data_IF_000715713148
#
_entry.id   IF_000715713148
#
_cell.length_a   1.000
_cell.length_b   1.000
_cell.length_c   1.000
_cell.angle_alpha   90.00
_cell.angle_beta   90.00
_cell.angle_gamma   90.00
#
_symmetry.space_group_name_H-M   'P 1'
#
loop_
_entity.id
_entity.type
_entity.pdbx_description
1 polymer ?
#
# COMPACT_ATOMS: atom_id res chain seq x y z
N UNK A 1 39.27 -20.29 20.17
CA UNK A 1 38.29 -19.31 20.69
C UNK A 1 37.63 -19.84 21.69
N UNK A 2 36.88 -19.17 23.02
CA UNK A 2 36.58 -19.37 23.67
C UNK A 2 34.75 -19.43 23.62
N UNK A 3 33.77 -20.49 24.31
CA UNK A 3 32.53 -19.88 23.91
C UNK A 3 32.12 -17.85 23.84
N UNK A 4 32.29 -17.54 24.42
CA UNK A 4 31.87 -15.96 25.12
C UNK A 4 32.66 -15.40 23.57
N UNK A 5 33.49 -15.86 23.58
CA UNK A 5 34.41 -14.42 22.05
C UNK A 5 33.68 -15.03 21.21
N UNK A 6 33.36 -16.04 20.56
CA UNK A 6 32.70 -17.01 19.33
C UNK A 6 31.19 -16.13 19.56
N UNK A 7 30.78 -16.22 20.59
CA UNK A 7 29.44 -15.52 20.36
C UNK A 7 29.04 -13.94 20.31
N UNK A 8 30.33 -13.45 20.68
CA UNK A 8 30.16 -11.96 20.32
C UNK A 8 30.94 -11.95 18.91
N UNK A 9 31.83 -12.27 17.98
CA UNK A 9 32.08 -12.18 16.91
C UNK A 9 31.19 -12.60 15.88
N UNK A 10 30.33 -13.64 16.33
CA UNK A 10 29.15 -14.31 15.22
C UNK A 10 27.79 -13.10 15.40
N UNK A 11 27.91 -12.30 16.45
CA UNK A 11 26.80 -11.42 17.19
C UNK A 11 25.30 -12.46 17.82
N UNK A 12 25.62 -13.41 18.68
CA UNK A 12 24.56 -14.36 18.82
C UNK A 12 24.80 -14.30 20.22
N UNK A 13 23.77 -14.94 20.87
CA UNK A 13 24.00 -15.23 21.98
C UNK A 13 24.77 -16.90 22.72
N UNK A 14 24.86 -16.81 23.63
CA UNK A 14 26.08 -17.86 24.21
C UNK A 14 25.01 -19.18 24.18
N UNK A 15 23.68 -18.77 24.76
CA UNK A 15 22.77 -19.76 24.01
C UNK A 15 22.22 -20.27 22.95
N UNK A 16 22.52 -19.74 21.61
CA UNK A 16 22.29 -20.22 20.91
C UNK A 16 23.47 -20.56 20.22
N UNK A 17 24.85 -20.40 20.51
CA UNK A 17 25.96 -21.28 20.20
C UNK A 17 25.76 -22.64 20.67
N UNK A 18 25.21 -23.10 22.12
CA UNK A 18 24.83 -23.95 22.54
C UNK A 18 24.28 -24.68 22.13
N UNK A 19 22.92 -24.57 21.08
CA UNK A 19 21.43 -24.71 20.89
C UNK A 19 22.02 -25.09 19.69
N UNK A 20 22.97 -24.40 19.03
CA UNK A 20 23.51 -25.16 17.33
C UNK A 20 24.53 -26.49 17.69
N UNK A 21 25.40 -26.70 18.98
CA UNK A 21 26.04 -27.67 19.34
C UNK A 21 25.11 -28.71 19.57
N UNK A 22 23.80 -28.43 20.39
CA UNK A 22 23.04 -29.49 20.88
C UNK A 22 22.55 -30.35 19.20
N UNK A 23 22.52 -29.26 18.21
CA UNK A 23 21.88 -30.09 16.56
C UNK A 23 22.77 -30.49 16.17
N UNK A 24 24.28 -30.57 16.46
CA UNK A 24 25.33 -31.40 16.30
C UNK A 24 25.99 -30.61 14.78
N UNK A 25 25.59 -29.10 14.92
CA UNK A 25 25.74 -28.10 13.53
C UNK A 25 27.58 -27.68 13.88
N UNK A 26 27.68 -27.77 14.84
CA UNK A 26 28.77 -26.81 15.44
C UNK A 26 29.53 -27.93 16.12
N UNK A 27 30.94 -28.39 15.94
CA UNK A 27 31.33 -29.54 17.08
C UNK A 27 33.17 -28.68 17.39
N UNK A 28 33.30 -28.39 18.53
CA UNK A 28 34.16 -27.66 19.10
C UNK A 28 35.18 -28.71 19.32
N UNK A 29 36.58 -28.40 19.23
CA UNK A 29 37.60 -28.81 19.73
C UNK A 29 37.74 -29.13 21.46
N UNK A 30 38.80 -29.39 21.86
CA UNK A 30 38.78 -29.39 23.11
C UNK A 30 40.04 -29.33 23.55
N UNK A 31 40.69 -28.36 24.28
CA UNK A 31 42.03 -28.40 24.77
C UNK A 31 42.48 -29.15 25.71
N UNK A 32 43.87 -29.48 26.18
CA UNK A 32 44.44 -30.44 26.94
C UNK A 32 44.05 -29.98 28.32
N UNK A 33 42.40 -28.89 28.87
CA UNK A 33 42.52 -28.49 30.12
C UNK A 33 41.10 -28.89 30.35
N UNK A 34 40.48 -29.54 29.27
CA UNK A 34 39.01 -30.10 29.25
C UNK A 34 37.92 -28.90 28.58
N UNK A 35 38.32 -27.80 28.45
CA UNK A 35 37.85 -26.66 28.06
C UNK A 35 37.25 -26.61 26.56
N UNK A 36 36.20 -26.05 25.87
CA UNK A 36 36.12 -25.78 24.43
C UNK A 36 37.28 -24.90 23.63
N UNK A 37 37.17 -25.23 22.40
CA UNK A 37 38.11 -24.34 21.92
C UNK A 37 37.43 -24.66 20.28
N UNK A 38 36.95 -23.42 19.85
CA UNK A 38 36.22 -22.87 18.74
C UNK A 38 37.45 -22.40 17.70
N UNK A 39 37.31 -23.27 16.53
CA UNK A 39 37.82 -22.39 15.28
C UNK A 39 37.35 -21.27 14.36
N UNK A 40 38.22 -20.65 13.81
CA UNK A 40 37.95 -19.33 12.95
C UNK A 40 36.05 -20.67 11.96
N UNK A 41 36.63 -22.09 11.98
CA UNK A 41 35.63 -22.45 11.04
C UNK A 41 34.35 -22.66 11.63
N UNK A 42 34.46 -22.68 12.95
CA UNK A 42 33.16 -22.93 13.51
C UNK A 42 32.43 -21.43 13.77
N UNK A 43 33.40 -20.43 13.62
CA UNK A 43 32.57 -18.76 13.61
C UNK A 43 32.15 -18.81 11.94
N UNK A 44 32.58 -19.03 11.20
CA UNK A 44 31.90 -18.78 9.52
C UNK A 44 30.32 -20.10 9.52
N UNK A 45 30.60 -21.00 10.06
CA UNK A 45 29.34 -21.74 10.10
C UNK A 45 28.04 -20.88 11.47
N UNK A 46 28.93 -20.43 12.61
CA UNK A 46 27.70 -19.94 13.27
C UNK A 46 27.23 -18.39 12.52
N UNK A 47 27.93 -17.53 12.03
CA UNK A 47 27.49 -16.35 11.31
C UNK A 47 26.60 -17.03 10.24
N UNK A 48 26.88 -18.01 9.42
CA UNK A 48 26.35 -19.03 8.08
C UNK A 48 24.19 -19.31 9.21
N UNK A 49 24.53 -19.94 10.14
CA UNK A 49 23.40 -20.35 11.03
C UNK A 49 22.30 -18.74 11.11
N UNK A 50 22.88 -17.82 11.92
CA UNK A 50 22.42 -16.85 11.95
C UNK A 50 22.17 -15.79 10.80
N UNK A 51 22.39 -16.02 9.59
CA UNK A 51 21.98 -15.47 8.60
C UNK A 51 20.70 -16.14 8.45
N UNK A 52 20.84 -17.20 7.50
CA UNK A 52 19.92 -18.41 7.20
C UNK A 52 18.41 -17.59 8.48
N UNK A 53 18.31 -17.88 9.90
CA UNK A 53 18.00 -17.39 11.00
C UNK A 53 17.12 -16.26 10.65
N UNK A 54 17.54 -15.12 9.85
CA UNK A 54 16.95 -13.65 9.79
C UNK A 54 15.80 -13.87 7.99
N UNK A 55 16.01 -14.96 7.47
CA UNK A 55 15.42 -15.09 6.81
C UNK A 55 14.25 -16.10 6.61
N UNK A 56 14.09 -16.56 7.90
CA UNK A 56 12.96 -17.82 9.18
C UNK A 56 13.64 -18.96 9.10
N UNK A 57 14.66 -19.07 8.04
CA UNK A 57 14.88 -20.62 8.40
C UNK A 57 15.58 -21.12 10.14
N UNK A 58 15.03 -22.39 10.05
CA UNK A 58 14.98 -22.96 11.65
C UNK A 58 16.53 -23.24 11.37
N UNK A 59 17.42 -23.12 12.25
CA UNK A 59 18.35 -23.66 12.52
C UNK A 59 18.38 -25.17 12.58
N UNK A 60 17.45 -25.64 13.07
CA UNK A 60 17.50 -27.40 12.61
C UNK A 60 17.53 -27.88 11.15
N UNK A 61 17.13 -26.69 10.89
CA UNK A 61 17.10 -26.84 8.92
C UNK A 61 18.24 -26.52 8.26
N UNK A 62 19.22 -26.10 8.75
CA UNK A 62 20.32 -25.27 8.74
C UNK A 62 21.46 -26.67 7.93
N UNK A 63 21.48 -27.62 8.30
CA UNK A 63 22.66 -29.14 8.03
C UNK A 63 23.04 -28.96 6.80
N UNK A 64 22.16 -29.08 6.21
CA UNK A 64 22.53 -28.71 4.23
C UNK A 64 23.35 -27.91 3.71
N UNK A 65 23.04 -26.88 4.57
CA UNK A 65 24.35 -25.31 4.18
C UNK A 65 25.39 -25.29 4.89
N UNK A 66 25.19 -26.25 6.21
CA UNK A 66 26.58 -26.32 7.07
C UNK A 66 27.59 -27.20 6.14
N UNK A 67 26.97 -28.64 5.72
CA UNK A 67 27.54 -29.87 5.16
C UNK A 67 28.17 -29.00 3.44
N UNK A 68 27.37 -28.36 3.20
CA UNK A 68 27.94 -28.02 1.84
C UNK A 68 28.80 -27.25 2.22
N UNK A 69 29.55 -26.10 3.07
CA UNK A 69 30.79 -25.21 3.89
C UNK A 69 31.36 -26.30 4.14
N UNK A 70 31.16 -27.43 4.95
CA UNK A 70 32.03 -28.55 5.37
C UNK A 70 32.86 -29.73 3.97
N UNK A 71 32.32 -29.35 2.97
CA UNK A 71 32.10 -29.79 1.12
C UNK A 71 33.24 -28.87 0.72
N UNK A 72 33.87 -27.97 1.46
CA UNK A 72 35.02 -26.79 1.05
C UNK A 72 34.45 -25.81 0.09
N UNK A 73 32.93 -25.49 -0.46
CA UNK A 73 32.09 -24.61 -1.13
C UNK A 73 32.45 -22.80 0.15
N UNK A 74 32.26 -22.19 -0.90
CA UNK A 74 33.04 -20.94 -0.75
C UNK A 74 31.27 -20.29 -0.53
N UNK A 75 29.99 -21.06 -0.80
CA UNK A 75 28.79 -20.28 -0.22
C UNK A 75 27.99 -21.14 0.18
N UNK A 76 27.47 -21.68 1.01
CA UNK A 76 26.62 -22.63 2.39
C UNK A 76 25.64 -22.58 1.18
N UNK A 77 24.75 -22.30 -0.11
CA UNK A 77 24.22 -22.47 -1.30
C UNK A 77 24.51 -23.18 -1.97
N UNK A 78 25.90 -23.61 -2.79
CA UNK A 78 26.46 -24.11 -3.86
C UNK A 78 25.78 -25.71 -4.66
N UNK A 79 25.71 -26.25 -3.20
CA UNK A 79 25.30 -27.68 -2.86
C UNK A 79 23.73 -27.87 -3.40
N UNK A 80 23.22 -28.85 -4.09
CA UNK A 80 21.50 -29.34 -4.67
C UNK A 80 21.26 -29.18 -3.11
N UNK A 81 21.19 -29.82 -2.14
CA UNK A 81 20.36 -30.19 -1.40
C UNK A 81 20.61 -28.44 -0.30
N UNK A 82 21.39 -27.56 -0.16
CA UNK A 82 21.06 -26.39 -0.14
C UNK A 82 19.99 -25.60 -0.44
N UNK A 83 19.97 -25.97 -2.16
CA UNK A 83 19.20 -25.26 -2.89
C UNK A 83 17.66 -25.78 -2.14
N UNK A 84 17.53 -26.72 -2.37
CA UNK A 84 16.01 -27.67 -1.96
C UNK A 84 15.73 -27.19 -0.56
N UNK A 85 16.60 -27.20 0.19
CA UNK A 85 15.80 -26.33 1.65
C UNK A 85 15.84 -24.90 1.27
N UNK A 86 16.03 -24.11 0.27
CA UNK A 86 15.21 -22.88 0.47
C UNK A 86 13.96 -22.86 -0.63
N UNK A 87 14.37 -23.67 -1.43
CA UNK A 87 13.11 -24.17 -2.18
C UNK A 87 11.86 -24.30 -1.40
N UNK A 88 12.32 -25.47 -0.62
CA UNK A 88 11.24 -25.86 0.67
C UNK A 88 10.93 -25.18 1.98
N UNK A 89 11.90 -24.26 1.84
CA UNK A 89 11.87 -22.76 3.04
C UNK A 89 10.08 -21.99 2.12
N UNK A 90 10.83 -21.72 0.89
CA UNK A 90 10.15 -20.98 0.16
C UNK A 90 8.76 -21.55 0.27
N UNK A 91 8.60 -22.46 -0.35
CA UNK A 91 7.24 -23.58 -0.21
C UNK A 91 6.53 -23.39 0.83
N UNK A 92 7.09 -23.25 1.84
CA UNK A 92 6.24 -22.65 3.34
C UNK A 92 6.13 -21.65 3.58
N UNK A 93 7.01 -20.66 3.88
CA UNK A 93 6.15 -19.38 3.25
C UNK A 93 5.26 -18.67 2.64
N UNK A 94 5.37 -19.83 1.25
CA UNK A 94 4.49 -19.20 0.36
C UNK A 94 2.84 -20.25 0.69
N UNK A 95 2.93 -20.95 1.93
CA UNK A 95 1.83 -21.85 2.51
C UNK A 95 1.26 -20.82 3.56
N UNK A 96 2.56 -20.45 4.27
CA UNK A 96 1.92 -19.28 5.79
C UNK A 96 1.00 -17.98 4.73
N UNK A 97 1.78 -17.20 4.03
CA UNK A 97 1.20 -16.37 3.02
C UNK A 97 -0.43 -16.40 2.70
N UNK A 98 -0.31 -17.62 1.91
CA UNK A 98 -1.73 -17.89 1.42
C UNK A 98 -2.96 -18.38 2.68
N UNK A 99 -2.47 -19.19 3.80
CA UNK A 99 -3.24 -19.64 5.13
C UNK A 99 -3.82 -17.66 5.92
N UNK A 100 -2.29 -16.60 5.98
CA UNK A 100 -2.91 -15.36 6.48
C UNK A 100 -3.21 -14.67 5.14
N UNK A 101 -3.58 -14.69 4.25
CA UNK A 101 -4.42 -14.11 3.15
C UNK A 101 -5.94 -15.04 3.14
N UNK A 102 -6.27 -16.14 3.39
CA UNK A 102 -7.31 -16.64 4.01
C UNK A 102 -7.81 -16.11 4.91
N UNK A 103 -7.18 -16.20 5.93
CA UNK A 103 -7.75 -15.29 7.51
C UNK A 103 -7.83 -13.98 7.44
N UNK A 104 -7.37 -13.18 6.38
CA UNK A 104 -7.58 -12.06 6.52
C UNK A 104 -8.92 -12.19 5.01
N UNK A 105 -8.93 -12.42 4.30
CA UNK A 105 -10.42 -12.75 3.66
C UNK A 105 -11.65 -12.80 4.42
N UNK A 106 -11.39 -13.98 5.04
CA UNK A 106 -12.99 -14.33 5.99
C UNK A 106 -12.59 -13.20 7.13
N UNK A 107 -12.04 -12.43 7.81
CA UNK A 107 -11.92 -11.79 8.42
C UNK A 107 -12.77 -10.29 8.00
N UNK A 108 -12.43 -10.22 6.57
CA UNK A 108 -12.91 -8.92 5.79
C UNK A 108 -14.54 -9.52 5.36
N UNK A 109 -14.88 -10.53 5.46
CA UNK A 109 -16.10 -11.31 5.17
C UNK A 109 -16.88 -11.36 6.41
N UNK A 110 -16.42 -10.95 7.21
CA UNK A 110 -17.07 -11.75 8.83
C UNK A 110 -17.31 -9.62 9.15
N UNK A 111 -16.45 -9.01 8.75
CA UNK A 111 -16.56 -7.74 9.36
C UNK A 111 -17.66 -7.00 8.44
N UNK A 112 -17.82 -7.34 6.85
CA UNK A 112 -18.82 -6.86 5.98
C UNK A 112 -20.13 -7.50 6.35
N UNK A 113 -20.38 -8.99 6.84
CA UNK A 113 -21.52 -9.92 7.38
C UNK A 113 -21.82 -9.02 8.90
N UNK A 114 -20.96 -8.87 9.74
CA UNK A 114 -21.56 -8.38 10.92
C UNK A 114 -21.76 -6.62 10.80
N UNK A 115 -20.94 -5.88 9.87
CA UNK A 115 -21.57 -4.23 9.15
C UNK A 115 -23.55 -4.93 9.16
N UNK A 116 -23.97 -5.65 8.39
CA UNK A 116 -25.00 -5.80 7.64
C UNK A 116 -25.90 -6.93 8.26
N UNK A 117 -25.52 -7.53 9.87
CA UNK A 117 -26.08 -7.40 10.75
C UNK A 117 -26.76 -6.44 12.04
N UNK A 118 -25.54 -5.77 11.97
CA UNK A 118 -25.98 -4.31 13.00
C UNK A 118 -26.81 -3.11 12.39
N UNK A 119 -27.11 -3.52 11.09
CA UNK A 119 -28.06 -2.17 10.39
C UNK A 119 -29.36 -2.96 10.62
N UNK A 120 -29.85 -3.62 11.30
CA UNK A 120 -31.15 -3.38 11.70
C UNK A 120 -31.30 -3.35 13.48
N UNK A 121 -32.02 -1.93 13.95
CA UNK A 121 -32.07 -1.72 15.33
C UNK A 121 -31.01 -0.97 15.76
N UNK A 122 -31.38 0.37 15.96
CA UNK A 122 -30.62 1.30 17.17
C UNK A 122 -29.35 2.08 16.92
N UNK A 123 -29.25 3.14 17.18
CA UNK A 123 -28.72 4.48 16.48
C UNK A 123 -27.56 4.19 17.77
N UNK A 124 -26.17 4.12 17.70
CA UNK A 124 -25.51 4.94 18.88
C UNK A 124 -23.86 5.08 18.28
N UNK A 125 -23.23 5.80 17.61
CA UNK A 125 -22.05 6.28 17.42
C UNK A 125 -20.67 5.84 18.10
N UNK A 126 -20.43 5.50 16.69
CA UNK A 126 -18.76 5.56 15.90
C UNK A 126 -19.28 6.23 15.06
N UNK A 127 -18.53 7.25 14.95
CA UNK A 127 -18.99 8.14 13.65
C UNK A 127 -17.76 7.15 12.46
N UNK A 128 -18.23 6.53 11.66
CA UNK A 128 -17.52 6.27 10.53
C UNK A 128 -17.29 7.35 9.10
N UNK A 129 -16.12 8.02 9.78
CA UNK A 129 -16.00 9.30 8.72
C UNK A 129 -15.62 9.08 7.33
N UNK A 130 -15.77 7.47 6.86
CA UNK A 130 -16.32 7.06 5.69
C UNK A 130 -17.32 7.10 5.14
N UNK A 131 -18.62 7.52 5.78
CA UNK A 131 -20.06 6.73 5.37
C UNK A 131 -20.63 8.24 5.64
N UNK A 132 -20.54 8.98 6.48
CA UNK A 132 -21.42 10.62 6.87
C UNK A 132 -20.34 11.44 6.61
N UNK A 133 -20.95 12.59 5.72
CA UNK A 133 -20.85 13.99 5.75
C UNK A 133 -21.26 14.52 6.95
N UNK A 134 -20.91 15.56 7.84
CA UNK A 134 -21.62 16.47 8.72
C UNK A 134 -22.21 17.15 7.69
N UNK A 135 -23.52 17.55 8.42
CA UNK A 135 -24.70 18.28 8.27
C UNK A 135 -24.50 19.48 7.98
N UNK A 136 -23.19 20.53 7.97
CA UNK A 136 -23.07 21.57 8.42
C UNK A 136 -21.88 21.58 7.69
N UNK A 137 -21.45 21.21 6.72
CA UNK A 137 -20.08 21.43 6.30
C UNK A 137 -19.85 22.68 4.87
N UNK A 138 -19.43 23.69 4.97
CA UNK A 138 -19.18 24.79 4.20
C UNK A 138 -19.13 24.44 2.60
N UNK A 139 -19.78 24.73 1.61
CA UNK A 139 -20.35 24.95 0.73
C UNK A 139 -19.08 25.83 -0.34
N UNK A 140 -18.15 24.47 -0.91
CA UNK A 140 -16.98 25.26 -1.86
C UNK A 140 -18.36 26.47 -2.96
N UNK A 141 -17.54 27.95 -3.18
CA UNK A 141 -17.95 28.60 -4.07
C UNK A 141 -17.27 28.65 -5.22
N UNK A 142 -17.81 28.73 -6.53
CA UNK A 142 -17.19 28.62 -7.79
C UNK A 142 -16.57 30.05 -7.84
N UNK A 143 -14.90 29.72 -8.18
CA UNK A 143 -13.87 31.27 -8.28
C UNK A 143 -13.47 31.26 -9.76
N UNK A 144 -14.13 30.14 -10.70
CA UNK A 144 -13.67 30.05 -11.86
C UNK A 144 -12.71 29.97 -11.84
N UNK A 145 -11.25 28.79 -11.08
CA UNK A 145 -10.46 28.46 -11.28
C UNK A 145 -9.89 27.41 -12.20
N UNK A 146 -11.10 27.02 -12.06
CA UNK A 146 -11.06 25.66 -13.24
C UNK A 146 -11.84 25.65 -14.81
N UNK A 147 -12.36 27.14 -15.25
CA UNK A 147 -12.62 27.62 -16.34
C UNK A 147 -12.00 27.29 -17.58
N UNK A 148 -10.93 27.73 -18.26
CA UNK A 148 -9.58 27.35 -18.77
C UNK A 148 -9.39 26.26 -18.92
N UNK A 149 -10.08 24.98 -18.17
CA UNK A 149 -9.72 23.36 -18.24
C UNK A 149 -10.67 23.03 -19.58
N UNK A 150 -11.81 23.54 -20.24
CA UNK A 150 -12.18 22.82 -21.19
C UNK A 150 -11.66 22.42 -22.47
N UNK A 151 -11.21 21.76 -23.12
CA UNK A 151 -10.44 21.37 -24.60
C UNK A 151 -8.81 21.85 -24.45
N UNK A 152 -8.36 21.85 -23.13
CA UNK A 152 -7.40 21.67 -23.24
C UNK A 152 -6.70 19.92 -23.36
N UNK A 153 -5.65 19.75 -24.00
CA UNK A 153 -5.08 18.48 -24.12
C UNK A 153 -4.43 17.85 -23.04
N UNK A 154 -4.64 16.88 -22.57
CA UNK A 154 -3.62 16.35 -21.09
C UNK A 154 -2.21 16.20 -21.85
N UNK A 155 -1.44 16.64 -20.49
CA UNK A 155 0.23 16.99 -20.30
C UNK A 155 0.96 15.57 -20.90
N UNK A 156 1.78 15.26 -21.27
CA UNK A 156 2.45 14.11 -21.48
C UNK A 156 3.35 13.69 -19.62
N UNK A 157 2.43 13.36 -18.75
CA UNK A 157 3.12 13.45 -17.65
C UNK A 157 2.56 11.76 -17.50
N UNK A 158 3.42 11.03 -16.75
CA UNK A 158 3.37 9.66 -16.46
C UNK A 158 3.56 9.48 -15.10
N UNK A 159 2.44 8.89 -14.61
CA UNK A 159 2.30 9.09 -12.97
C UNK A 159 2.31 7.33 -12.41
N UNK A 160 2.79 7.25 -11.19
CA UNK A 160 2.15 5.60 -10.55
C UNK A 160 0.59 5.08 -10.28
N UNK A 161 0.31 4.18 -11.01
CA UNK A 161 -0.61 3.82 -10.91
C UNK A 161 -0.47 2.80 -9.18
N UNK A 162 -1.74 2.59 -8.53
CA UNK A 162 -1.64 1.67 -7.52
C UNK A 162 -2.04 0.35 -7.49
N UNK A 163 -2.27 -0.11 -8.71
CA UNK A 163 -1.77 -1.91 -9.74
C UNK A 163 -0.69 -1.92 -10.26
N UNK A 164 0.14 -0.67 -9.86
CA UNK A 164 1.94 -1.26 -10.09
C UNK A 164 1.49 -0.53 -11.50
N UNK A 165 0.76 -0.41 -12.46
CA UNK A 165 1.17 0.45 -13.76
C UNK A 165 1.67 1.73 -14.20
N UNK A 166 2.14 1.89 -14.56
CA UNK A 166 2.83 3.92 -15.21
C UNK A 166 1.50 3.73 -16.21
N UNK A 167 0.86 5.31 -15.81
CA UNK A 167 -0.19 5.59 -16.73
C UNK A 167 0.16 7.29 -17.31
N UNK A 168 0.36 7.19 -18.45
CA UNK A 168 0.59 8.51 -19.31
C UNK A 168 -1.24 9.14 -19.70
N UNK A 169 -0.77 10.35 -19.19
CA UNK A 169 -2.15 11.17 -19.06
C UNK A 169 -2.63 11.56 -20.86
N UNK A 170 -1.11 11.61 -21.42
CA UNK A 170 -1.42 11.34 -22.97
C UNK A 170 -1.75 10.64 -23.83
N UNK A 171 -1.93 9.31 -23.18
CA UNK A 171 -2.05 8.43 -23.75
C UNK A 171 -3.45 7.42 -23.38
N UNK A 172 -3.94 8.01 -22.43
CA UNK A 172 -4.81 6.98 -21.60
C UNK A 172 -5.72 6.15 -22.89
N UNK A 173 -5.80 5.89 -24.33
CA UNK A 173 -6.71 5.37 -25.44
C UNK A 173 -7.86 5.68 -25.49
N UNK A 174 -8.58 5.41 -26.32
CA UNK A 174 -9.91 5.61 -26.99
C UNK A 174 -11.16 5.70 -25.63
N UNK A 175 -12.04 6.36 -25.83
CA UNK A 175 -13.11 6.65 -25.00
C UNK A 175 -12.77 7.53 -23.73
N UNK A 176 -14.19 7.52 -22.80
CA UNK A 176 -13.96 8.58 -21.72
C UNK A 176 -13.42 8.23 -20.39
N UNK A 177 -12.22 8.80 -19.99
CA UNK A 177 -11.72 8.95 -18.61
C UNK A 177 -11.95 9.95 -17.54
N UNK A 178 -12.80 9.22 -16.25
CA UNK A 178 -12.54 9.97 -15.31
C UNK A 178 -11.59 10.45 -14.38
N UNK A 179 -11.27 11.49 -14.30
CA UNK A 179 -9.78 11.91 -13.15
C UNK A 179 -10.29 12.65 -12.16
N UNK A 180 -10.92 12.12 -11.29
CA UNK A 180 -11.34 12.62 -9.44
C UNK A 180 -10.16 13.20 -9.04
N UNK A 181 -9.72 14.12 -8.52
CA UNK A 181 -8.74 14.50 -8.02
C UNK A 181 -9.30 15.59 -6.93
N UNK A 182 -8.78 14.57 -5.55
CA UNK A 182 -9.12 15.01 -4.03
C UNK A 182 -8.22 15.73 -2.90
N UNK A 183 -8.46 16.75 -2.00
CA UNK A 183 -7.84 16.84 -0.90
C UNK A 183 -6.45 15.75 -0.42
N UNK A 184 -7.69 15.05 0.04
CA UNK A 184 -6.54 14.40 1.29
C UNK A 184 -7.49 13.38 1.69
N UNK A 185 -7.36 11.61 1.87
CA UNK A 185 -7.57 11.18 2.61
C UNK A 185 -7.04 10.62 3.79
N UNK A 186 -7.61 10.18 5.31
CA UNK A 186 -7.12 10.20 6.06
C UNK A 186 -7.09 8.53 6.16
N UNK A 187 -5.68 8.43 7.48
CA UNK A 187 -5.82 7.35 7.75
C UNK A 187 -6.77 6.76 9.09
N UNK A 188 -6.99 5.22 8.98
CA UNK A 188 -8.17 5.38 10.16
C UNK A 188 -7.76 5.00 11.40
N UNK A 189 -8.09 5.99 12.46
CA UNK A 189 -7.39 5.81 13.68
C UNK A 189 -6.50 7.39 13.73
N UNK A 190 -6.17 7.97 12.92
CA UNK A 190 -5.48 8.77 12.66
C UNK A 190 -6.31 10.21 12.70
N UNK A 191 -6.04 11.48 13.97
CA UNK A 191 -7.48 12.83 13.85
C UNK A 191 -7.11 13.50 12.05
N UNK A 192 -7.91 13.68 11.52
CA UNK A 192 -8.08 15.18 10.53
C UNK A 192 -7.35 15.82 10.97
N UNK A 193 -6.04 16.56 10.43
CA UNK A 193 -6.08 18.16 10.40
C UNK A 193 -6.53 18.89 11.18
N UNK A 194 -6.19 19.88 12.30
CA UNK A 194 -7.15 20.78 13.22
C UNK A 194 -8.01 21.57 12.24
N UNK A 195 -9.18 22.28 12.23
CA UNK A 195 -9.79 22.97 11.36
C UNK A 195 -10.42 22.28 9.97
N UNK A 196 -10.17 20.90 9.35
CA UNK A 196 -10.33 20.35 8.35
C UNK A 196 -11.45 20.65 8.12
N UNK A 197 -12.73 20.06 8.97
CA UNK A 197 -14.04 20.19 8.35
C UNK A 197 -14.37 21.65 8.60
N UNK A 198 -14.04 22.95 8.50
CA UNK A 198 -14.28 23.84 8.37
C UNK A 198 -13.80 24.49 6.92
N UNK A 199 -12.56 23.96 5.86
CA UNK A 199 -12.16 24.69 4.97
C UNK A 199 -12.74 23.68 3.90
N UNK A 200 -14.02 24.93 2.87
CA UNK A 200 -14.74 23.84 2.03
C UNK A 200 -14.36 23.51 1.01
N UNK A 201 -15.06 22.06 0.90
CA UNK A 201 -14.74 21.49 0.16
C UNK A 201 -13.22 19.96 0.67
N UNK A 202 -13.22 20.26 1.66
CA UNK A 202 -11.55 19.71 1.73
C UNK A 202 -12.39 18.34 2.55
N UNK A 203 -13.48 18.18 3.25
CA UNK A 203 -13.75 17.32 3.92
C UNK A 203 -14.91 16.09 3.13
N UNK A 204 -14.75 14.61 2.94
CA UNK A 204 -15.19 14.21 2.61
C UNK A 204 -14.55 13.28 1.10
N UNK A 205 -13.18 13.30 1.00
CA UNK A 205 -12.57 12.49 -0.08
C UNK A 205 -12.97 11.00 0.46
N UNK A 206 -12.73 10.02 1.42
CA UNK A 206 -13.23 9.36 1.54
C UNK A 206 -14.70 8.65 1.02
N UNK A 207 -15.69 9.17 1.16
CA UNK A 207 -16.84 9.44 0.51
C UNK A 207 -17.01 9.65 -0.75
N UNK A 208 -16.73 10.28 -1.16
CA UNK A 208 -16.37 10.03 -2.53
C UNK A 208 -15.70 9.00 -3.05
N UNK A 209 -14.65 8.64 -2.82
CA UNK A 209 -13.74 7.33 -2.91
C UNK A 209 -15.23 6.00 -3.36
N UNK A 210 -15.74 6.23 -1.98
CA UNK A 210 -16.85 4.95 -2.02
C UNK A 210 -18.18 5.32 -3.00
N UNK A 211 -18.55 6.74 -3.59
CA UNK A 211 -19.37 6.89 -3.92
C UNK A 211 -19.17 6.25 -5.46
N UNK A 212 -17.78 6.93 -5.84
CA UNK A 212 -17.47 6.28 -7.48
C UNK A 212 -17.32 4.98 -7.65
N UNK A 213 -16.96 4.08 -6.11
CA UNK A 213 -17.19 3.16 -5.87
C UNK A 213 -18.04 2.18 -6.30
N UNK A 214 -19.32 2.84 -5.69
CA UNK A 214 -20.20 2.28 -5.63
C UNK A 214 -21.22 2.65 -6.78
N UNK A 215 -20.93 3.68 -7.57
CA UNK A 215 -21.40 3.83 -9.20
C UNK A 215 -20.38 3.25 -10.33
N UNK A 216 -19.50 2.67 -10.34
CA UNK A 216 -17.81 2.17 -10.76
C UNK A 216 -19.09 1.48 -12.38
N UNK A 217 -19.91 0.16 -12.42
CA UNK A 217 -20.19 -0.31 -12.79
C UNK A 217 -21.44 0.22 -14.11
N UNK A 218 -22.36 1.19 -13.30
CA UNK A 218 -22.92 2.19 -13.87
C UNK A 218 -21.94 3.40 -15.04
N UNK A 219 -20.72 3.74 -14.57
CA UNK A 219 -19.82 4.52 -15.22
C UNK A 219 -19.82 3.59 -16.51
N UNK A 220 -19.49 2.39 -16.38
CA UNK A 220 -18.36 1.76 -17.24
C UNK A 220 -19.98 1.55 -18.27
N UNK A 221 -20.98 0.98 -18.11
CA UNK A 221 -22.23 0.76 -18.70
C UNK A 221 -22.53 2.20 -19.53
N UNK A 222 -22.24 3.63 -19.02
CA UNK A 222 -22.50 4.78 -19.75
C UNK A 222 -21.29 5.13 -20.67
N UNK A 223 -20.39 4.18 -20.39
CA UNK A 223 -19.35 4.21 -22.05
C UNK A 223 -17.40 5.13 -21.05
N UNK A 224 -17.98 5.22 -20.05
CA UNK A 224 -16.39 5.80 -18.94
C UNK A 224 -15.30 4.49 -19.10
N UNK A 225 -14.58 4.45 -19.68
CA UNK A 225 -12.99 3.79 -20.05
C UNK A 225 -12.54 2.72 -18.37
N UNK A 226 -11.98 4.63 -18.07
CA UNK A 226 -10.93 4.42 -17.12
C UNK A 226 -11.82 5.27 -15.52
N UNK A 227 -11.25 4.52 -14.46
CA UNK A 227 -11.65 5.75 -13.68
C UNK A 227 -10.38 5.65 -13.13
N UNK A 228 -10.06 6.87 -12.44
CA UNK A 228 -8.74 7.29 -11.71
C UNK A 228 -8.93 8.47 -10.71
N UNK A 229 -8.63 7.72 -9.28
CA UNK A 229 -8.82 8.86 -8.06
C UNK A 229 -7.33 9.64 -7.93
N UNK A 230 -7.10 10.78 -8.24
CA UNK A 230 -5.62 11.53 -8.06
C UNK A 230 -5.97 12.37 -6.65
N UNK A 231 -4.18 11.99 -5.91
CA UNK A 231 -3.92 13.23 -5.29
C UNK A 231 -2.23 13.32 -4.82
N UNK A 232 -1.71 14.49 -4.29
CA UNK A 232 -0.73 14.59 -4.01
C UNK A 232 0.17 13.13 -2.83
N UNK A 233 -0.98 12.54 -2.15
CA UNK A 233 -0.12 11.57 -1.37
C UNK A 233 0.67 10.46 -2.02
N UNK A 234 1.67 9.86 -1.90
CA UNK A 234 2.18 8.99 -2.12
C UNK A 234 1.58 7.55 -2.85
N UNK A 235 2.32 7.07 -3.32
CA UNK A 235 1.39 5.80 -3.66
C UNK A 235 1.20 4.40 -2.74
N UNK A 236 2.13 4.28 -1.88
CA UNK A 236 1.84 3.33 -1.28
C UNK A 236 0.41 3.68 -0.29
N UNK A 237 0.68 5.13 0.02
CA UNK A 237 -0.92 5.67 0.81
C UNK A 237 -1.91 5.86 -0.60
N UNK A 238 -1.87 5.55 -1.58
CA UNK A 238 -3.04 5.67 -2.10
C UNK A 238 -3.38 3.87 -2.37
N UNK A 239 -2.51 3.20 -1.98
CA UNK A 239 -2.88 1.86 -2.80
C UNK A 239 -3.65 1.34 -1.20
N UNK A 240 -3.19 1.77 -0.07
CA UNK A 240 -3.91 1.20 1.24
C UNK A 240 -5.49 1.74 1.33
N UNK A 241 -5.43 3.15 0.46
CA UNK A 241 -7.08 3.48 0.65
C UNK A 241 -7.97 2.97 -0.49
N UNK A 242 -7.45 1.95 -1.45
CA UNK A 242 -8.09 1.40 -2.54
C UNK A 242 -8.15 0.17 -1.80
N UNK A 243 -7.23 -0.83 -1.22
CA UNK A 243 -7.35 -1.90 -0.78
C UNK A 243 -8.41 -1.96 0.92
N UNK A 244 -8.31 -0.61 1.41
CA UNK A 244 -9.14 -0.44 2.60
C UNK A 244 -10.58 -0.14 2.22
N UNK A 245 -10.85 0.40 1.22
CA UNK A 245 -12.48 1.09 0.73
C UNK A 245 -13.31 0.05 -0.35
N UNK A 246 -11.87 -1.10 -0.66
CA UNK A 246 -12.41 -1.91 -1.79
C UNK A 246 -12.71 -1.40 -3.15
N UNK A 247 -11.81 -0.63 -3.57
CA UNK A 247 -12.01 0.41 -5.01
C UNK A 247 -11.82 -0.71 -5.76
N UNK A 248 -12.60 -0.44 -7.32
CA UNK A 248 -12.34 -1.26 -8.31
C UNK A 248 -11.94 -0.52 -9.30
N UNK A 249 -10.84 0.95 -9.13
CA UNK A 249 -9.95 1.48 -9.70
C UNK A 249 -8.90 1.78 -9.14
N UNK A 250 -7.97 2.13 -10.00
CA UNK A 250 -6.36 2.55 -9.16
C UNK A 250 -6.68 4.12 -8.85
N UNK A 251 -5.85 4.24 -8.05
CA UNK A 251 -5.53 5.96 -7.85
C UNK A 251 -4.21 5.99 -8.25
N UNK A 252 -3.83 7.62 -8.74
CA UNK A 252 -2.49 7.86 -9.35
C UNK A 252 -1.84 9.15 -8.08
N UNK A 253 -0.69 8.92 -8.10
CA UNK A 253 0.11 9.77 -7.13
C UNK A 253 1.09 10.89 -7.41
N UNK A 254 0.59 11.79 -8.00
CA UNK A 254 1.19 12.74 -7.44
C UNK A 254 1.76 14.18 -6.97
N UNK A 255 2.66 13.14 -5.82
CA UNK A 255 3.30 14.18 -4.99
C UNK A 255 4.31 15.62 -5.24
N UNK A 256 4.64 15.93 -6.34
CA UNK A 256 5.38 16.45 -6.63
C UNK A 256 4.00 18.20 -7.77
N UNK A 257 2.79 17.72 -7.42
CA UNK A 257 2.21 18.10 -8.15
C UNK A 257 2.22 18.55 -9.49
N UNK A 258 3.03 17.90 -10.52
CA UNK A 258 3.10 17.80 -11.59
C UNK A 258 1.77 18.43 -12.66
N UNK A 259 0.84 17.74 -12.03
CA UNK A 259 -0.63 17.92 -12.92
C UNK A 259 -0.86 19.36 -12.65
N UNK A 260 -1.03 19.34 -11.65
CA UNK A 260 -1.40 20.83 -10.62
C UNK A 260 -0.64 21.81 -11.70
N UNK A 261 0.59 22.28 -11.82
CA UNK A 261 1.64 22.78 -12.76
C UNK A 261 1.29 22.75 -13.88
N UNK A 262 0.75 21.70 -14.31
CA UNK A 262 0.89 21.63 -16.08
C UNK A 262 -0.04 22.12 -16.76
N UNK A 263 -1.25 22.25 -15.74
CA UNK A 263 -2.87 22.10 -15.84
C UNK A 263 -3.35 24.21 -15.13
N UNK A 264 -2.30 24.53 -14.50
CA UNK A 264 -2.51 25.56 -13.62
C UNK A 264 -4.11 25.17 -13.18
N UNK A 265 -4.29 23.46 -12.15
CA UNK A 265 -5.30 23.10 -11.25
C UNK A 265 -5.74 24.24 -9.74
N UNK A 266 -6.52 24.13 -9.29
CA UNK A 266 -6.77 25.06 -8.32
C UNK A 266 -6.09 23.92 -7.20
N UNK A 267 -5.31 24.99 -6.12
CA UNK A 267 -4.64 23.95 -4.72
C UNK A 267 -4.80 24.58 -3.71
N UNK A 268 -5.13 24.70 -2.49
CA UNK A 268 -5.27 25.56 -1.50
C UNK A 268 -4.19 24.85 -0.31
N UNK A 269 -3.69 25.62 1.16
CA UNK A 269 -3.18 24.94 2.19
C UNK A 269 -3.86 24.68 3.44
N UNK A 270 -3.67 23.61 4.16
CA UNK A 270 -4.02 23.26 5.06
C UNK A 270 -3.19 22.95 6.36
N UNK A 271 -3.04 23.34 7.41
CA UNK A 271 -2.59 22.92 8.96
C UNK A 271 -1.97 21.56 8.77
N UNK A 272 -0.50 21.70 8.94
CA UNK A 272 0.32 20.73 8.10
C UNK A 272 0.75 20.36 7.16
N UNK A 273 0.03 21.13 6.04
CA UNK A 273 0.41 20.94 4.09
C UNK A 273 0.30 21.98 3.68
N UNK A 274 1.14 22.51 3.50
CA UNK A 274 1.52 23.90 2.34
C UNK A 274 0.71 24.24 0.87
N UNK A 275 0.35 23.14 0.38
CA UNK A 275 -0.35 22.64 -0.39
C UNK A 275 -1.17 21.35 -0.68
N UNK A 276 -2.28 21.57 -1.22
CA UNK A 276 -3.32 20.33 -1.04
C UNK A 276 -4.04 20.68 -2.69
N UNK A 277 -4.78 19.32 -3.40
CA UNK A 277 -5.56 19.33 -4.59
C UNK A 277 -6.91 20.52 -3.86
N UNK A 278 -7.65 20.97 -4.80
CA UNK A 278 -8.70 21.39 -4.71
C UNK A 278 -9.22 20.26 -5.35
N UNK A 279 -10.82 20.38 -4.40
CA UNK A 279 -11.59 18.85 -5.48
C UNK A 279 -11.93 19.18 -6.60
N UNK A 280 -11.85 18.38 -7.41
CA UNK A 280 -12.02 18.96 -9.30
C UNK A 280 -11.99 17.20 -9.84
N UNK A 281 -13.00 17.55 -10.87
CA UNK A 281 -13.17 16.21 -11.53
C UNK A 281 -13.32 16.14 -13.22
N UNK A 282 -12.26 15.60 -13.83
CA UNK A 282 -11.87 15.80 -15.38
C UNK A 282 -12.60 14.56 -15.62
N UNK A 283 -13.15 15.05 -16.87
CA UNK A 283 -13.38 14.67 -17.42
C UNK A 283 -12.84 14.34 -19.25
N UNK A 284 -12.44 13.31 -19.33
CA UNK A 284 -11.38 13.32 -20.81
C UNK A 284 -11.51 12.36 -21.83
N UNK A 285 -11.75 12.68 -22.79
CA UNK A 285 -12.32 12.16 -24.22
C UNK A 285 -10.94 12.23 -25.25
N UNK A 286 -10.55 11.09 -25.48
CA UNK A 286 -9.28 10.65 -26.77
C UNK A 286 -8.37 11.72 -26.39
N UNK A 287 -7.77 12.05 -25.06
CA UNK A 287 -6.43 12.74 -23.98
C UNK A 287 -7.44 14.31 -24.34
N UNK A 288 -8.23 14.21 -24.24
CA UNK A 288 -8.66 16.57 -24.44
C UNK A 288 -9.84 16.25 -23.24
N UNK A 289 -9.87 17.34 -22.54
CA UNK A 289 -10.64 17.44 -21.30
C UNK A 289 -11.79 18.30 -22.10
N UNK A 290 -12.68 17.19 -21.82
CA UNK A 290 -14.27 17.27 -22.38
C UNK A 290 -15.07 17.92 -21.39
N UNK A 291 -15.34 18.01 -19.95
CA UNK A 291 -15.70 18.28 -19.01
C UNK A 291 -15.14 18.59 -17.98
N UNK A 292 -15.53 19.61 -16.94
CA UNK A 292 -14.79 19.46 -15.64
C UNK A 292 -15.83 19.64 -14.81
N UNK A 293 -15.79 19.52 -13.63
CA UNK A 293 -16.68 19.25 -12.16
C UNK A 293 -15.88 20.46 -11.33
N UNK A 294 -16.03 21.11 -10.99
CA UNK A 294 -15.61 22.30 -10.06
C UNK A 294 -16.75 23.43 -9.79
N UNK A 295 -16.64 23.93 -8.65
CA UNK A 295 -16.49 22.85 -7.46
C UNK A 295 -17.18 21.91 -7.35
N UNK A 296 -17.19 20.94 -6.65
CA UNK A 296 -17.74 20.02 -5.58
C UNK A 296 -18.27 19.66 -4.79
N UNK A 297 -19.70 19.46 -4.76
CA UNK A 297 -20.13 19.14 -3.44
C UNK A 297 -21.80 18.66 -3.12
N UNK A 298 -22.17 18.05 -2.60
CA UNK A 298 -21.80 17.54 -1.55
C UNK A 298 -20.87 16.04 -1.93
N UNK A 299 -19.58 15.55 -1.89
CA UNK A 299 -19.03 15.10 -2.12
C UNK A 299 -19.13 13.19 -2.42
N UNK A 300 -19.94 12.89 -1.47
CA UNK A 300 -20.64 11.82 -1.77
C UNK A 300 -21.60 11.65 -2.73
N UNK A 301 -21.96 12.60 -3.77
CA UNK A 301 -22.78 12.46 -4.53
C UNK A 301 -22.55 12.37 -6.03
N UNK A 302 -20.81 12.63 -5.93
CA UNK A 302 -20.53 13.35 -7.40
C UNK A 302 -20.43 12.51 -8.29
N UNK A 303 -20.09 11.00 -8.15
CA UNK A 303 -20.37 10.10 -8.72
C UNK A 303 -21.58 9.90 -9.69
N UNK A 304 -22.43 9.92 -8.87
CA UNK A 304 -23.69 10.15 -9.48
C UNK A 304 -24.23 12.10 -10.58
N UNK A 305 -23.33 12.78 -9.79
CA UNK A 305 -23.60 14.00 -10.83
C UNK A 305 -22.63 13.64 -12.19
N UNK A 306 -21.93 12.86 -12.24
CA UNK A 306 -20.95 12.18 -13.78
C UNK A 306 -21.57 11.22 -14.17
N UNK A 307 -22.66 10.34 -13.60
CA UNK A 307 -23.43 9.95 -14.13
C UNK A 307 -24.73 10.18 -14.95
N UNK A 308 -25.26 11.06 -14.20
CA UNK A 308 -26.17 12.48 -15.25
C UNK A 308 -26.05 13.31 -15.98
N UNK A 309 -24.33 13.28 -16.29
CA UNK A 309 -23.70 14.14 -16.95
C UNK A 309 -23.40 13.53 -18.34
N UNK A 310 -22.98 11.82 -17.70
CA UNK A 310 -22.59 11.18 -19.30
C UNK A 310 -24.10 10.66 -19.77
N UNK A 311 -25.84 10.52 -19.55
CA UNK A 311 -26.42 10.58 -20.14
C UNK A 311 -27.36 11.73 -20.67
N UNK A 312 -27.03 12.82 -20.56
CA UNK A 312 -27.47 14.19 -21.21
C UNK A 312 -27.07 13.71 -22.85
#
# INVERSE_FOLDING_TARGET
MRIGELAERAEVSIKAVRYYEQLGLVKPGRLSNGYRDYSDHDLRVISEIRALSGFGINPAKAAPFVECLEAGHQHSDECPASLAAFRDSITELDRTIASLTSRREHLAERLQQGASRTFRTEITTVIDYSKVLPDNLPVPVDDGAADHLVGLALPNLTFSATDGRKVNLAELGPGRTVVYLYPLTGVPGTDLPEGWDAIPGARGCSTEACDFRDHYTMLRDAGVENVFGMSSQEAGYQGEVVDRLGLPFPMLSDPNFALAKALTLPTFPAPGHDRLYTRLTLIVKDCVIEHVFYPIFPPNAHAQQVLDWLQQ
#
